data_IF_479796106908
#
_entry.id   IF_479796106908
#
_cell.length_a   1.000
_cell.length_b   1.000
_cell.length_c   1.000
_cell.angle_alpha   90.00
_cell.angle_beta   90.00
_cell.angle_gamma   90.00
#
_symmetry.space_group_name_H-M   'P 1'
#
loop_
_entity.id
_entity.type
_entity.pdbx_description
1 polymer ?
#
# COMPACT_ATOMS: atom_id res chain seq x y z
N UNK A 1 -3.59 -9.41 21.13
CA UNK A 1 -2.32 -9.96 21.94
C UNK A 1 -1.81 -11.29 20.42
N UNK A 2 -2.44 -12.68 20.16
CA UNK A 2 -2.01 -13.49 19.56
C UNK A 2 -1.86 -13.25 17.96
N UNK A 3 -2.48 -11.97 17.01
CA UNK A 3 -2.46 -12.24 15.56
C UNK A 3 -0.63 -11.43 15.80
N UNK A 4 -0.29 -10.76 16.79
CA UNK A 4 0.83 -10.08 16.82
C UNK A 4 2.15 -11.14 16.48
N UNK A 5 1.55 -11.92 17.51
CA UNK A 5 2.66 -13.13 17.94
C UNK A 5 2.73 -14.40 16.59
N UNK A 6 1.72 -14.79 15.79
CA UNK A 6 1.79 -16.15 15.64
C UNK A 6 0.75 -15.28 13.89
N UNK A 7 0.51 -14.70 13.46
CA UNK A 7 -0.02 -14.32 12.37
C UNK A 7 0.87 -13.79 11.48
N UNK A 8 1.23 -13.50 10.80
CA UNK A 8 1.31 -13.20 9.02
C UNK A 8 0.18 -12.32 8.69
N UNK A 9 0.21 -10.81 8.58
CA UNK A 9 -0.85 -9.98 7.79
C UNK A 9 -0.62 -9.80 6.21
N UNK A 10 -1.19 -10.51 5.09
CA UNK A 10 -1.07 -10.27 4.36
C UNK A 10 -1.77 -8.96 3.60
N UNK A 11 -1.03 -8.31 2.97
CA UNK A 11 -1.47 -6.46 2.77
C UNK A 11 -1.47 -6.60 1.13
N UNK A 12 -2.86 -6.44 0.80
CA UNK A 12 -2.97 -5.81 -0.86
C UNK A 12 -2.13 -5.11 -1.23
N UNK A 13 -1.15 -4.76 -2.28
CA UNK A 13 -0.36 -3.38 -3.04
C UNK A 13 -1.29 -2.61 -3.18
N UNK A 14 -1.89 -1.80 -3.43
CA UNK A 14 -2.41 -0.69 -3.97
C UNK A 14 -2.01 1.08 -4.44
N UNK A 15 -0.65 1.08 -4.00
CA UNK A 15 0.41 2.46 -4.16
C UNK A 15 1.64 1.89 -3.06
N UNK A 16 2.99 1.23 -4.32
CA UNK A 16 3.88 0.93 -4.02
C UNK A 16 4.84 2.23 -2.90
N UNK A 17 4.92 3.42 -3.64
CA UNK A 17 5.06 4.49 -3.22
C UNK A 17 4.87 4.99 -1.88
N UNK A 18 3.63 4.33 -1.53
CA UNK A 18 3.17 5.03 0.22
C UNK A 18 3.75 3.52 0.78
N UNK A 19 3.00 2.60 0.43
CA UNK A 19 3.15 1.12 1.00
C UNK A 19 4.85 0.85 1.53
N UNK A 20 5.34 0.72 0.62
CA UNK A 20 7.26 0.90 1.06
C UNK A 20 7.17 1.70 2.41
N UNK A 21 6.39 2.83 2.94
CA UNK A 21 6.65 3.04 4.17
C UNK A 21 5.46 2.44 5.46
N UNK A 22 4.73 2.15 4.90
CA UNK A 22 3.39 1.67 5.34
C UNK A 22 3.72 0.27 6.61
N UNK A 23 4.04 -0.47 5.54
CA UNK A 23 4.68 -1.98 5.99
C UNK A 23 5.58 -1.73 7.02
N UNK A 24 7.49 -0.70 6.78
CA UNK A 24 7.48 -0.92 8.26
C UNK A 24 7.30 0.20 9.47
N UNK A 25 5.99 0.73 9.30
CA UNK A 25 5.50 1.39 9.93
C UNK A 25 4.17 -0.19 11.20
N UNK A 26 3.81 -0.58 10.36
CA UNK A 26 3.03 -1.95 10.54
C UNK A 26 4.15 -2.60 11.86
N UNK A 27 5.34 -2.79 11.05
CA UNK A 27 6.55 -3.79 11.95
C UNK A 27 6.50 -3.24 12.97
N UNK A 28 7.06 -1.89 13.10
CA UNK A 28 7.24 -1.52 13.96
C UNK A 28 6.69 -1.36 15.17
N UNK A 29 5.58 -1.89 15.38
CA UNK A 29 4.21 -1.88 15.88
C UNK A 29 4.12 -3.46 16.59
N UNK A 30 5.36 -4.62 16.43
CA UNK A 30 4.91 -5.56 17.00
C UNK A 30 3.78 -6.70 15.87
N UNK A 31 3.52 -6.12 14.30
CA UNK A 31 3.13 -7.01 13.67
C UNK A 31 3.71 -7.31 12.56
N UNK A 32 3.84 -9.03 11.98
CA UNK A 32 4.51 -9.35 11.06
C UNK A 32 3.55 -8.96 9.69
N UNK A 33 3.92 -8.31 8.90
CA UNK A 33 3.13 -7.42 7.35
C UNK A 33 3.80 -7.91 6.92
N UNK A 34 3.18 -8.19 5.29
CA UNK A 34 4.12 -8.38 4.09
C UNK A 34 2.99 -7.52 3.24
N UNK A 35 3.38 -7.13 2.65
CA UNK A 35 2.54 -6.72 1.48
C UNK A 35 2.77 -6.84 0.08
N UNK A 36 1.79 -7.33 -0.71
CA UNK A 36 2.01 -8.22 -1.84
C UNK A 36 2.48 -7.56 -2.83
N UNK A 37 3.40 -7.63 -3.59
CA UNK A 37 3.82 -7.34 -4.53
C UNK A 37 3.49 -7.76 -6.12
N UNK A 38 2.36 -7.99 -6.29
CA UNK A 38 1.79 -8.26 -7.17
C UNK A 38 0.27 -7.50 -7.91
N UNK A 39 0.15 -7.45 -9.09
CA UNK A 39 -0.83 -6.38 -9.71
C UNK A 39 -1.13 -6.50 -10.77
N UNK A 40 -0.51 -7.70 -11.91
CA UNK A 40 -0.82 -8.09 -12.62
C UNK A 40 -1.88 -8.29 -13.52
N UNK A 41 -1.99 -8.93 -14.40
CA UNK A 41 -3.24 -9.69 -14.93
C UNK A 41 -3.36 -11.77 -14.36
N UNK A 42 -2.19 -11.44 -14.02
CA UNK A 42 -2.36 -13.12 -12.81
C UNK A 42 -3.65 -12.69 -11.92
N UNK A 43 -3.46 -11.69 -11.29
CA UNK A 43 -4.30 -11.01 -10.53
C UNK A 43 -5.59 -11.04 -10.69
N UNK A 44 -5.97 -10.10 -11.64
CA UNK A 44 -7.03 -9.61 -12.36
C UNK A 44 -7.81 -10.87 -12.57
N UNK A 45 -7.62 -12.25 -13.55
CA UNK A 45 -7.78 -13.42 -13.70
C UNK A 45 -8.25 -14.54 -12.17
N UNK A 46 -7.39 -13.89 -11.54
CA UNK A 46 -8.10 -15.09 -10.28
C UNK A 46 -8.95 -14.10 -9.54
N UNK A 47 -9.04 -12.92 -9.30
CA UNK A 47 -10.26 -12.26 -8.95
C UNK A 47 -11.40 -12.30 -9.93
N UNK A 48 -11.48 -12.56 -10.93
CA UNK A 48 -12.40 -13.11 -11.57
C UNK A 48 -13.36 -14.18 -11.40
N UNK A 49 -12.51 -15.08 -10.82
CA UNK A 49 -12.48 -16.59 -10.50
C UNK A 49 -13.83 -16.44 -8.99
N UNK A 50 -12.91 -15.47 -8.63
CA UNK A 50 -13.89 -15.60 -6.91
C UNK A 50 -15.36 -14.44 -6.92
N UNK A 51 -15.18 -13.48 -7.80
CA UNK A 51 -15.62 -12.27 -7.87
C UNK A 51 -16.50 -12.03 -8.63
N UNK A 52 -17.67 -11.51 -8.31
CA UNK A 52 -18.69 -11.19 -9.72
C UNK A 52 -17.60 -10.23 -10.67
N UNK A 53 -18.03 -10.38 -11.92
CA UNK A 53 -17.66 -9.28 -13.10
C UNK A 53 -18.04 -7.82 -13.19
N UNK A 54 -18.98 -8.06 -12.28
CA UNK A 54 -19.78 -6.57 -12.19
C UNK A 54 -19.53 -6.02 -11.29
N UNK A 55 -18.33 -6.34 -10.44
CA UNK A 55 -17.80 -5.81 -9.36
C UNK A 55 -16.34 -4.96 -9.94
N UNK A 56 -16.41 -3.13 -9.39
CA UNK A 56 -15.21 -2.63 -10.11
C UNK A 56 -13.52 -3.17 -10.19
N UNK A 57 -12.91 -2.97 -11.20
CA UNK A 57 -11.64 -3.22 -11.56
C UNK A 57 -10.82 -3.83 -10.45
N UNK A 58 -10.53 -2.82 -9.45
CA UNK A 58 -9.92 -2.80 -8.32
C UNK A 58 -9.88 -3.37 -7.45
N UNK A 59 -11.41 -3.96 -7.25
CA UNK A 59 -11.64 -5.31 -6.47
C UNK A 59 -11.27 -7.08 -6.61
N UNK A 60 -10.89 -6.45 -8.02
CA UNK A 60 -10.79 -7.74 -8.90
C UNK A 60 -9.14 -8.19 -8.70
N UNK A 61 -8.41 -6.93 -8.72
CA UNK A 61 -7.06 -7.13 -8.41
C UNK A 61 -6.90 -6.87 -7.14
N UNK A 62 -7.54 -6.58 -6.51
CA UNK A 62 -7.09 -6.67 -4.67
C UNK A 62 -7.47 -7.66 -4.61
N UNK A 63 -8.20 -8.87 -4.34
CA UNK A 63 -9.06 -10.05 -3.87
C UNK A 63 -8.18 -10.87 -4.79
N UNK A 64 -7.88 -10.84 -6.10
CA UNK A 64 -7.21 -11.55 -7.09
C UNK A 64 -5.44 -11.79 -6.03
N UNK A 65 -4.47 -10.90 -5.49
CA UNK A 65 -3.46 -10.50 -5.03
C UNK A 65 -3.67 -11.36 -3.95
N UNK A 66 -4.77 -11.31 -2.91
CA UNK A 66 -5.19 -11.75 -2.48
C UNK A 66 -5.06 -13.47 -1.84
N UNK A 67 -5.54 -13.97 -3.08
CA UNK A 67 -6.23 -15.44 -3.14
C UNK A 67 -5.10 -15.83 -4.09
N UNK A 68 -4.46 -15.27 -4.61
CA UNK A 68 -3.17 -15.76 -5.21
C UNK A 68 -1.73 -16.14 -4.52
N UNK A 69 -2.05 -14.82 -2.91
CA UNK A 69 -1.40 -14.80 -2.14
C UNK A 69 -1.44 -16.60 -1.06
N UNK A 70 -2.64 -16.53 -1.14
CA UNK A 70 -2.77 -17.73 -0.33
C UNK A 70 -2.77 -18.79 -1.03
N UNK A 71 -3.03 -18.99 -3.00
CA UNK A 71 -2.89 -20.05 -3.20
C UNK A 71 -1.94 -20.89 -3.53
N UNK A 72 -1.14 -20.11 -3.49
CA UNK A 72 0.71 -19.79 -3.73
C UNK A 72 1.26 -21.22 -3.07
N UNK A 73 0.53 -21.43 -2.17
CA UNK A 73 1.85 -22.37 -1.04
C UNK A 73 2.56 -21.86 0.15
N UNK A 74 2.64 -20.95 -0.33
CA UNK A 74 3.80 -19.71 0.47
C UNK A 74 3.68 -19.80 2.05
N UNK A 75 2.38 -19.78 2.08
CA UNK A 75 1.67 -19.55 3.53
C UNK A 75 1.16 -20.46 3.94
N UNK A 76 1.00 -20.40 5.38
CA UNK A 76 0.44 -21.87 6.16
C UNK A 76 -1.06 -20.55 6.23
N UNK A 77 -1.81 -21.39 5.88
CA UNK A 77 -3.45 -20.80 6.27
C UNK A 77 -3.72 -20.34 7.71
N UNK A 78 -3.37 -21.12 8.31
CA UNK A 78 -3.66 -21.27 10.02
C UNK A 78 -3.15 -19.74 10.51
N UNK A 79 -2.06 -19.56 9.91
CA UNK A 79 -1.21 -18.02 10.18
C UNK A 79 -1.20 -17.09 9.53
N UNK A 80 -1.95 -17.09 8.79
CA UNK A 80 -1.93 -15.61 8.24
C UNK A 80 -3.45 -14.99 8.44
N UNK A 81 -3.59 -13.53 8.14
CA UNK A 81 -4.68 -13.20 8.26
C UNK A 81 -4.73 -12.21 7.08
N UNK A 82 -5.66 -11.49 5.78
CA UNK A 82 -5.73 -10.90 4.93
C UNK A 82 -5.94 -9.76 5.48
N UNK A 83 -5.39 -8.71 5.11
CA UNK A 83 -6.02 -7.17 5.61
C UNK A 83 -6.18 -5.98 4.19
N UNK A 84 -7.19 -5.60 4.50
CA UNK A 84 -8.26 -4.42 3.67
C UNK A 84 -8.17 -3.55 4.16
N UNK A 85 -8.15 -2.29 3.65
CA UNK A 85 -8.50 -0.51 4.16
C UNK A 85 -10.16 -0.88 3.34
N UNK A 86 -10.60 -0.09 4.19
CA UNK A 86 -12.79 -0.12 4.27
C UNK A 86 -12.75 1.17 4.25
N UNK A 87 -13.21 1.99 3.49
CA UNK A 87 -13.62 3.78 3.28
C UNK A 87 -14.92 3.95 3.93
N UNK A 88 -15.72 3.38 4.12
CA UNK A 88 -16.79 3.44 4.95
C UNK A 88 -17.82 4.57 4.65
N UNK A 89 -18.07 4.73 2.83
CA UNK A 89 -18.28 5.82 1.98
C UNK A 89 -19.29 5.22 1.02
N UNK A 90 -20.06 5.79 0.18
CA UNK A 90 -21.04 5.23 -0.93
C UNK A 90 -20.16 4.65 -1.83
N UNK A 91 -18.87 4.67 -1.70
CA UNK A 91 -18.11 3.58 -2.55
C UNK A 91 -18.13 2.10 -2.73
N UNK A 92 -17.82 1.24 -3.42
CA UNK A 92 -18.14 -0.19 -3.22
C UNK A 92 -16.80 -0.74 -2.68
N UNK A 93 -15.47 -0.39 -2.76
CA UNK A 93 -14.82 -0.17 -1.37
C UNK A 93 -14.66 -0.64 -0.02
N UNK A 94 -15.82 -0.15 0.36
CA UNK A 94 -16.51 -0.53 1.79
C UNK A 94 -16.53 -1.90 1.63
N UNK A 95 -17.34 -2.59 0.27
CA UNK A 95 -17.61 -3.88 0.55
C UNK A 95 -16.52 -4.66 0.34
N UNK A 96 -15.69 -4.32 -0.03
CA UNK A 96 -14.51 -5.56 -0.45
C UNK A 96 -14.56 -6.34 0.71
N UNK A 97 -14.23 -6.04 1.58
CA UNK A 97 -13.86 -7.22 3.09
C UNK A 97 -14.89 -8.55 2.85
N UNK A 98 -16.18 -8.35 2.40
CA UNK A 98 -17.89 -9.09 2.23
C UNK A 98 -17.10 -9.94 0.94
N UNK A 99 -16.20 -9.42 -0.14
CA UNK A 99 -16.15 -10.27 -1.29
C UNK A 99 -14.79 -10.77 -0.79
N UNK A 100 -13.78 -10.47 -0.21
CA UNK A 100 -12.66 -11.29 0.32
C UNK A 100 -13.52 -12.71 0.82
N UNK A 101 -14.42 -11.87 2.24
CA UNK A 101 -14.82 -13.43 2.78
C UNK A 101 -15.70 -14.66 2.00
N UNK A 102 -16.75 -14.02 0.74
CA UNK A 102 -16.80 -15.05 0.21
C UNK A 102 -16.23 -15.65 -0.89
N UNK A 103 -15.24 -14.90 -1.28
CA UNK A 103 -14.34 -15.70 -2.12
C UNK A 103 -13.36 -17.08 -1.24
N UNK A 104 -12.63 -16.57 -0.14
CA UNK A 104 -12.28 -17.52 0.79
C UNK A 104 -13.10 -18.72 1.27
N UNK A 105 -14.69 -18.29 1.37
CA UNK A 105 -15.63 -19.42 1.46
C UNK A 105 -15.68 -20.34 0.51
N UNK A 106 -15.51 -19.62 -0.77
CA UNK A 106 -15.49 -20.23 -2.37
C UNK A 106 -14.32 -21.33 -2.68
N UNK A 107 -13.47 -20.78 -1.98
CA UNK A 107 -12.28 -21.38 -1.84
C UNK A 107 -11.80 -22.75 -0.70
N UNK A 108 -12.64 -22.57 -0.04
CA UNK A 108 -12.67 -23.40 1.27
C UNK A 108 -11.91 -23.27 2.39
N UNK A 109 -10.98 -21.72 2.13
CA UNK A 109 -10.73 -20.85 3.50
C UNK A 109 -11.65 -19.75 4.34
N UNK A 110 -12.47 -19.95 4.15
CA UNK A 110 -13.23 -19.28 4.98
C UNK A 110 -13.35 -19.20 6.84
N UNK A 111 -12.23 -19.99 6.91
CA UNK A 111 -11.55 -19.78 8.48
C UNK A 111 -10.68 -18.51 8.60
N UNK A 112 -9.88 -18.41 7.69
CA UNK A 112 -8.49 -17.31 7.30
C UNK A 112 -9.33 -16.14 7.71
N UNK A 113 -8.84 -15.46 9.09
CA UNK A 113 -9.14 -14.19 9.49
C UNK A 113 -8.91 -12.68 8.28
N UNK A 114 -9.87 -12.09 8.33
CA UNK A 114 -9.65 -10.87 7.16
C UNK A 114 -9.97 -9.68 8.24
N UNK A 115 -9.38 -8.72 7.99
CA UNK A 115 -9.21 -7.91 9.06
C UNK A 115 -9.55 -6.01 8.49
N UNK A 116 -10.58 -5.82 8.50
CA UNK A 116 -10.65 -4.32 7.70
C UNK A 116 -10.18 -2.99 8.41
N UNK A 117 -9.41 -2.37 8.00
CA UNK A 117 -8.99 -1.02 8.90
C UNK A 117 -9.94 -0.12 7.93
N UNK A 118 -10.52 0.50 9.03
CA UNK A 118 -11.41 1.63 8.73
C UNK A 118 -11.17 2.76 9.99
N UNK A 119 -10.98 3.64 9.37
CA UNK A 119 -11.17 5.01 10.47
C UNK A 119 -12.44 5.06 10.92
N UNK A 120 -13.25 4.58 10.50
CA UNK A 120 -15.10 5.30 10.83
C UNK A 120 -15.11 3.71 11.84
N UNK A 121 -14.36 2.89 11.87
CA UNK A 121 -14.61 1.90 13.29
C UNK A 121 -16.05 1.02 12.64
N UNK A 122 -15.67 0.58 11.11
CA UNK A 122 -17.04 -0.11 10.72
C UNK A 122 -17.00 -1.27 11.20
N UNK A 123 -16.16 -2.48 11.06
CA UNK A 123 -15.56 -3.48 12.09
C UNK A 123 -14.68 -3.23 13.19
N UNK A 124 -15.61 -4.29 14.20
CA UNK A 124 -14.06 -4.49 15.28
C UNK A 124 -13.63 -5.99 15.34
N UNK A 125 -12.37 -5.42 14.72
CA UNK A 125 -11.18 -6.17 14.87
C UNK A 125 -10.78 -6.87 15.88
N UNK A 126 -11.16 -7.98 16.89
CA UNK A 126 -10.91 -8.66 17.76
C UNK A 126 -8.86 -8.69 18.20
N UNK A 127 -8.28 -8.71 17.05
CA UNK A 127 -7.25 -9.39 17.09
C UNK A 127 -6.23 -8.10 16.49
N UNK A 128 -6.95 -6.72 15.91
CA UNK A 128 -6.08 -5.59 15.49
C UNK A 128 -6.59 -4.81 16.11
N UNK A 129 -5.42 -3.87 17.12
CA UNK A 129 -5.87 -2.51 17.66
C UNK A 129 -5.09 -1.18 17.16
N UNK A 130 -5.77 -0.32 16.93
CA UNK A 130 -5.20 1.11 16.18
C UNK A 130 -5.07 1.47 18.11
N UNK A 131 -3.29 1.73 18.06
CA UNK A 131 -3.09 2.49 18.82
C UNK A 131 -2.27 4.00 18.58
N UNK A 132 -2.51 4.96 19.47
CA UNK A 132 -2.21 6.19 19.15
C UNK A 132 -0.88 6.74 18.81
N UNK A 133 0.00 5.44 18.56
CA UNK A 133 1.26 5.58 18.22
C UNK A 133 1.53 4.86 16.59
N UNK A 134 0.71 3.24 16.90
CA UNK A 134 0.28 3.45 15.52
C UNK A 134 -0.42 4.48 14.34
N UNK A 135 -1.26 5.28 14.78
CA UNK A 135 -1.73 6.00 14.12
C UNK A 135 -0.67 7.62 13.29
N UNK A 136 -0.04 7.42 14.43
CA UNK A 136 0.84 8.83 14.69
C UNK A 136 1.96 7.78 13.53
N UNK A 137 2.57 6.86 13.05
CA UNK A 137 3.19 6.30 12.13
C UNK A 137 2.79 6.28 11.20
N UNK A 138 1.56 5.29 11.15
CA UNK A 138 0.78 5.58 9.81
C UNK A 138 0.28 6.62 9.18
N UNK A 139 0.06 7.85 9.85
CA UNK A 139 0.42 9.14 9.44
C UNK A 139 1.60 9.84 8.69
N UNK A 140 2.22 9.50 9.11
CA UNK A 140 3.97 9.88 9.01
C UNK A 140 4.01 8.96 7.64
N UNK A 141 3.92 7.77 7.52
CA UNK A 141 4.27 6.87 6.48
C UNK A 141 3.53 7.70 5.12
N UNK A 142 2.29 7.63 5.57
CA UNK A 142 1.20 8.53 4.07
C UNK A 142 2.03 9.74 3.89
N UNK A 143 2.21 10.39 4.71
CA UNK A 143 2.97 11.92 4.17
C UNK A 143 4.03 11.48 3.66
N UNK A 144 5.27 11.14 3.84
CA UNK A 144 6.56 10.36 3.15
C UNK A 144 5.61 9.60 1.77
N UNK A 145 4.72 8.75 1.73
CA UNK A 145 4.75 8.32 0.26
C UNK A 145 4.34 9.83 -0.48
N UNK A 146 3.65 10.87 -0.03
CA UNK A 146 2.68 11.63 -0.66
C UNK A 146 4.20 12.74 -0.94
N UNK A 147 5.43 12.98 -0.03
CA UNK A 147 6.51 14.12 -0.78
C UNK A 147 7.36 13.47 -1.85
N UNK A 148 7.28 12.10 -1.68
CA UNK A 148 8.27 11.20 -2.32
C UNK A 148 7.60 11.49 -4.15
N UNK A 149 6.03 11.03 -3.89
CA UNK A 149 5.20 11.32 -4.91
C UNK A 149 5.32 12.33 -5.90
N UNK A 150 4.99 13.45 -5.18
CA UNK A 150 5.22 14.96 -5.56
C UNK A 150 7.25 15.31 -5.77
N UNK A 151 7.81 14.66 -5.21
CA UNK A 151 9.01 14.97 -5.53
C UNK A 151 9.81 14.03 -6.49
N UNK A 152 9.40 12.78 -6.72
CA UNK A 152 10.26 11.79 -7.69
C UNK A 152 9.30 12.69 -9.08
N UNK A 153 8.20 12.52 -8.78
CA UNK A 153 7.25 12.55 -10.65
C UNK A 153 7.80 14.09 -11.05
N UNK A 154 7.63 14.97 -9.95
CA UNK A 154 7.85 16.67 -10.56
C UNK A 154 8.84 16.87 -11.37
N UNK A 155 10.48 15.82 -10.34
CA UNK A 155 11.73 15.64 -10.74
C UNK A 155 12.44 14.86 -11.85
N UNK A 156 11.67 13.61 -12.01
CA UNK A 156 12.58 12.30 -12.57
C UNK A 156 12.41 12.89 -13.90
N UNK A 157 11.25 13.38 -14.63
CA UNK A 157 11.04 13.76 -16.19
C UNK A 157 12.06 14.61 -16.64
N UNK A 158 12.81 15.56 -15.89
CA UNK A 158 13.52 16.80 -16.27
C UNK A 158 14.76 16.23 -15.71
N UNK A 159 15.62 15.09 -15.12
CA UNK A 159 16.57 14.91 -14.47
C UNK A 159 17.43 14.97 -15.55
N UNK A 160 19.12 15.79 -15.08
CA UNK A 160 20.24 16.18 -16.12
C UNK A 160 20.77 14.65 -16.41
N UNK A 161 21.16 13.83 -15.08
CA UNK A 161 21.86 12.17 -14.92
C UNK A 161 20.71 11.03 -15.08
N UNK A 162 20.35 10.35 -16.58
CA UNK A 162 19.36 9.03 -15.33
C UNK A 162 19.80 8.63 -14.20
N UNK A 163 18.51 8.92 -13.63
CA UNK A 163 18.28 7.45 -12.40
C UNK A 163 19.26 8.74 -11.02
N UNK A 164 19.72 9.90 -11.31
CA UNK A 164 20.02 10.28 -10.04
C UNK A 164 18.68 10.48 -8.92
N UNK A 165 17.12 10.92 -9.95
CA UNK A 165 16.01 11.13 -8.82
C UNK A 165 15.82 9.64 -8.20
N UNK A 166 16.13 8.45 -9.37
CA UNK A 166 15.81 7.23 -8.51
C UNK A 166 16.60 6.78 -7.32
N UNK A 167 17.96 7.14 -7.23
CA UNK A 167 18.87 6.65 -6.53
C UNK A 167 18.57 7.42 -5.16
N UNK A 168 18.35 8.86 -5.34
CA UNK A 168 18.45 10.05 -4.11
C UNK A 168 17.40 9.58 -3.54
N UNK A 169 15.55 9.23 -4.41
CA UNK A 169 14.73 8.33 -3.59
C UNK A 169 14.93 7.28 -2.31
N UNK A 170 15.66 6.38 -3.28
CA UNK A 170 16.14 5.08 -2.49
C UNK A 170 16.64 5.30 -1.26
N UNK A 171 17.76 6.61 -1.11
CA UNK A 171 18.82 6.88 -0.11
C UNK A 171 17.83 6.85 1.20
N UNK A 172 16.96 8.05 0.63
CA UNK A 172 16.01 8.97 1.81
C UNK A 172 15.01 8.16 1.77
N UNK A 173 14.02 7.39 1.20
CA UNK A 173 13.37 6.04 1.95
C UNK A 173 13.64 5.21 2.94
N UNK A 174 15.21 4.67 2.66
CA UNK A 174 16.01 4.00 3.65
C UNK A 174 15.94 4.10 4.93
N UNK A 175 16.58 5.76 4.47
CA UNK A 175 16.45 6.38 6.17
C UNK A 175 15.23 7.06 6.46
N UNK A 176 13.86 6.88 5.91
CA UNK A 176 12.44 6.79 6.58
C UNK A 176 11.83 5.76 7.05
N UNK A 177 12.73 5.09 6.20
CA UNK A 177 11.81 3.68 7.15
C UNK A 177 12.10 3.42 8.22
N UNK A 178 13.70 3.60 8.93
CA UNK A 178 14.25 3.66 10.31
C UNK A 178 13.55 4.77 11.18
N UNK A 179 13.64 5.74 10.61
CA UNK A 179 13.08 6.62 11.64
C UNK A 179 11.64 6.76 11.79
N UNK A 180 10.78 6.13 11.25
CA UNK A 180 9.58 5.68 11.47
C UNK A 180 9.55 4.90 12.18
N UNK A 181 10.32 3.94 12.72
CA UNK A 181 10.09 2.84 13.70
C UNK A 181 9.96 3.80 14.55
N UNK A 182 11.13 4.87 15.15
CA UNK A 182 10.81 5.57 16.30
C UNK A 182 9.61 6.42 16.66
N UNK A 183 8.99 6.69 15.37
CA UNK A 183 7.84 7.76 15.17
C UNK A 183 7.97 9.05 16.15
N UNK A 184 9.51 9.48 16.30
CA UNK A 184 9.58 11.05 16.28
C UNK A 184 9.14 12.20 15.53
N UNK A 185 7.89 12.81 15.55
CA UNK A 185 7.65 14.20 14.95
C UNK A 185 8.48 15.06 14.59
N UNK A 186 10.07 15.29 15.58
CA UNK A 186 10.49 16.48 14.96
C UNK A 186 11.64 15.61 13.71
N UNK A 187 11.77 14.67 14.04
CA UNK A 187 12.78 14.10 13.12
C UNK A 187 11.82 14.09 11.63
N UNK A 188 10.47 13.50 11.72
CA UNK A 188 9.69 13.28 10.90
C UNK A 188 9.78 14.59 9.96
N UNK A 189 9.93 16.03 10.49
CA UNK A 189 9.83 16.77 9.70
C UNK A 189 10.77 17.59 9.10
N UNK A 190 12.34 17.20 9.96
CA UNK A 190 13.40 17.28 9.43
C UNK A 190 13.67 16.46 8.32
N UNK A 191 13.49 15.33 8.13
CA UNK A 191 13.51 14.62 6.88
C UNK A 191 12.65 15.16 5.71
N UNK A 192 11.34 15.42 5.99
CA UNK A 192 10.65 16.16 4.99
C UNK A 192 11.13 17.66 4.50
N UNK A 193 12.20 18.71 5.30
CA UNK A 193 12.81 19.69 4.65
C UNK A 193 13.76 18.98 3.84
N UNK A 194 14.75 18.00 4.37
CA UNK A 194 15.78 17.51 3.95
C UNK A 194 15.41 16.76 2.58
N UNK A 195 14.78 15.84 2.50
CA UNK A 195 13.51 15.74 0.91
C UNK A 195 13.77 16.79 0.23
N UNK A 196 12.96 17.90 0.38
CA UNK A 196 12.65 18.86 -0.60
C UNK A 196 13.75 19.44 -0.96
N UNK A 197 14.92 19.82 0.11
CA UNK A 197 15.90 20.90 0.15
C UNK A 197 16.82 19.93 -1.34
N UNK A 198 16.96 18.19 -1.17
CA UNK A 198 17.97 17.36 -2.04
C UNK A 198 17.43 17.25 -2.75
N UNK A 199 16.07 16.70 -3.23
CA UNK A 199 15.41 17.60 -4.63
C UNK A 199 15.33 18.55 -5.07
N UNK A 200 15.38 19.14 -4.51
CA UNK A 200 15.56 20.77 -5.42
C UNK A 200 16.92 21.07 -5.91
N UNK A 201 17.96 20.52 -5.57
CA UNK A 201 19.47 20.40 -5.36
C UNK A 201 19.27 19.45 -6.79
N UNK A 202 18.91 18.81 -7.47
CA UNK A 202 19.09 18.00 -8.76
C UNK A 202 19.02 19.01 -10.02
N UNK A 203 19.82 18.41 -10.40
CA UNK A 203 20.07 19.43 -11.78
C UNK A 203 19.17 18.94 -13.12
N UNK A 204 18.44 20.41 -13.15
CA UNK A 204 17.32 19.78 -14.46
C UNK A 204 17.64 20.33 -15.51
N UNK A 205 16.99 19.43 -17.06
CA UNK A 205 17.07 20.31 -18.02
C UNK A 205 16.37 21.59 -18.11
N UNK A 206 16.91 22.52 -18.94
CA UNK A 206 15.58 23.75 -19.10
C UNK A 206 14.76 23.11 -20.50
N UNK A 207 14.22 22.77 -20.70
CA UNK A 207 12.47 21.99 -21.14
C UNK A 207 11.66 22.01 -20.32
N UNK A 208 10.85 22.24 -21.50
CA UNK A 208 9.12 22.21 -21.27
C UNK A 208 8.47 20.87 -21.51
N UNK A 209 8.11 20.40 -21.04
CA UNK A 209 6.83 19.17 -21.22
C UNK A 209 5.80 19.12 -21.01
N UNK A 210 5.02 18.59 -22.30
CA UNK A 210 3.36 19.26 -21.28
C UNK A 210 3.10 18.17 -20.70
N UNK A 211 2.11 18.36 -19.47
CA UNK A 211 1.40 18.16 -18.26
C UNK A 211 0.36 17.44 -19.12
N UNK A 212 0.47 15.80 -18.55
CA UNK A 212 -1.04 15.38 -18.83
C UNK A 212 -1.37 14.66 -17.38
N UNK A 213 -2.97 15.08 -17.25
CA UNK A 213 -3.64 14.56 -16.35
C UNK A 213 -4.15 13.10 -16.04
N UNK A 214 -3.89 11.94 -15.26
CA UNK A 214 -4.50 11.10 -14.83
C UNK A 214 -5.42 10.75 -14.36
N UNK A 215 -6.62 10.12 -15.30
CA UNK A 215 -8.06 10.45 -14.42
C UNK A 215 -8.71 9.05 -14.10
N UNK A 216 -9.45 8.95 -12.93
CA UNK A 216 -9.96 7.81 -13.14
C UNK A 216 -10.15 6.68 -11.41
N UNK A 217 -9.92 5.87 -11.19
CA UNK A 217 -10.12 4.73 -10.36
C UNK A 217 -9.05 5.27 -9.36
N UNK A 218 -9.17 5.37 -8.12
CA UNK A 218 -7.71 5.79 -7.29
C UNK A 218 -6.74 4.65 -7.37
N UNK A 219 -6.78 3.44 -7.45
CA UNK A 219 -6.00 2.16 -7.48
C UNK A 219 -5.54 2.31 -8.79
N UNK A 220 -6.34 2.28 -9.81
CA UNK A 220 -5.63 2.07 -10.97
C UNK A 220 -4.87 3.44 -11.26
N UNK A 221 -4.74 4.27 -10.48
CA UNK A 221 -3.91 5.23 -10.71
C UNK A 221 -2.36 5.30 -10.14
N UNK A 222 -2.36 4.84 -9.08
CA UNK A 222 -1.77 4.69 -8.43
C UNK A 222 -1.20 3.13 -8.41
N UNK A 223 -1.25 2.44 -9.08
CA UNK A 223 -0.72 0.71 -9.09
C UNK A 223 -0.36 1.04 -10.06
N UNK A 224 0.83 0.44 -10.63
CA UNK A 224 1.81 0.69 -11.88
C UNK A 224 1.10 -0.55 -12.87
N UNK A 225 1.10 -1.59 -12.05
CA UNK A 225 0.72 -3.13 -12.85
C UNK A 225 -1.04 -2.92 -13.43
N UNK A 226 -1.96 -2.26 -12.63
CA UNK A 226 -2.78 -1.63 -12.82
C UNK A 226 -3.43 -1.13 -14.24
N UNK A 227 -1.98 -0.02 -14.44
CA UNK A 227 -2.27 1.07 -15.62
C UNK A 227 -1.36 0.96 -16.60
N UNK A 228 -0.94 -0.27 -16.81
CA UNK A 228 0.47 -0.55 -17.64
C UNK A 228 1.69 0.16 -17.22
N UNK A 229 2.26 0.61 -16.21
CA UNK A 229 3.29 1.46 -16.26
C UNK A 229 3.51 2.64 -16.82
N UNK A 230 1.87 3.33 -17.03
CA UNK A 230 2.16 4.79 -17.41
C UNK A 230 2.58 5.84 -16.48
N UNK A 231 3.00 5.71 -15.44
CA UNK A 231 3.73 6.36 -14.66
C UNK A 231 5.35 6.22 -13.88
#
# INVERSE_FOLDING_TARGET
KEMRKNYTLLVPQMSPIHFEFLEPALQSCGYNVEVLNQGGMEDVNTGLKYVNNDACYPSLIVIGQLMNALLSGKYDPHKIALVISQTGGGCRATNYISFIRRALEKAGYGYVPVVGLSAQGIEKNSGFSFTPGLLNKAVQAIVYGDVFMRTVYHTRPYEVKPGSVNKLHRQWAAKCKRDIAKGNFYTFQKNIRGIIRDFDRIPLKDIKKPRVGIVGEILVKFLPDANNHLV
#
